data_IF_905382883700
#
_entry.id   IF_905382883700
#
_cell.length_a   1.000
_cell.length_b   1.000
_cell.length_c   1.000
_cell.angle_alpha   90.00
_cell.angle_beta   90.00
_cell.angle_gamma   90.00
#
_symmetry.space_group_name_H-M   'P 1'
#
loop_
_entity.id
_entity.type
_entity.pdbx_description
1 polymer ?
#
# COMPACT_ATOMS: atom_id res chain seq x y z
N UNK A 1 -0.24 24.57 -8.13
CA UNK A 1 -0.64 23.27 -7.65
C UNK A 1 -0.78 22.42 -7.83
N UNK A 2 -0.49 21.12 -7.45
CA UNK A 2 -1.03 19.60 -8.06
C UNK A 2 -1.59 19.00 -6.94
N UNK A 3 -3.09 18.77 -7.49
CA UNK A 3 -4.05 18.04 -6.42
C UNK A 3 -3.83 16.96 -6.33
N UNK A 4 -4.00 16.64 -5.08
CA UNK A 4 -4.32 15.17 -4.26
C UNK A 4 -5.25 14.56 -4.69
N UNK A 5 -5.36 13.22 -4.85
CA UNK A 5 -6.81 12.23 -4.37
C UNK A 5 -6.12 11.44 -3.49
N UNK A 6 -7.35 11.42 -2.60
CA UNK A 6 -7.12 10.74 -1.59
C UNK A 6 -8.43 9.29 -1.80
N UNK A 7 -8.15 7.84 -1.84
CA UNK A 7 -8.25 6.90 -2.19
C UNK A 7 -8.63 6.22 -0.72
N UNK A 8 -10.13 5.61 -0.20
CA UNK A 8 -10.59 5.58 1.11
C UNK A 8 -10.46 3.63 0.55
N UNK A 9 -9.20 2.73 1.22
CA UNK A 9 -8.82 1.54 0.92
C UNK A 9 -9.50 1.06 2.21
N UNK A 10 -9.41 -0.17 2.33
CA UNK A 10 -9.61 -1.38 3.33
C UNK A 10 -8.48 -1.95 3.94
N UNK A 11 -7.08 -1.25 3.67
CA UNK A 11 -5.97 -1.48 4.76
C UNK A 11 -5.60 -1.37 5.96
N UNK A 12 -5.66 -2.18 6.85
CA UNK A 12 -5.26 -2.03 8.55
C UNK A 12 -4.00 -2.88 8.94
N UNK A 13 -3.30 -3.42 8.14
CA UNK A 13 -2.12 -4.25 8.65
C UNK A 13 -0.92 -3.36 7.78
N UNK A 14 0.11 -3.08 8.90
CA UNK A 14 0.84 -1.83 8.42
C UNK A 14 1.86 -2.80 7.08
N UNK A 15 2.27 -4.05 8.07
CA UNK A 15 3.42 -4.85 7.50
C UNK A 15 2.72 -5.29 6.18
N UNK A 16 1.62 -6.36 5.99
CA UNK A 16 0.99 -6.79 4.76
C UNK A 16 1.10 -5.60 3.37
N UNK A 17 0.69 -4.16 4.35
CA UNK A 17 0.37 -3.02 2.98
C UNK A 17 2.29 -2.84 2.53
N UNK A 18 3.13 -2.87 3.36
CA UNK A 18 4.68 -2.46 3.08
C UNK A 18 5.40 -3.73 1.99
N UNK A 19 5.06 -4.68 2.61
CA UNK A 19 5.04 -6.30 1.64
C UNK A 19 4.28 -6.35 0.41
N UNK A 20 3.00 -5.75 0.41
CA UNK A 20 2.69 -5.82 -1.00
C UNK A 20 3.16 -4.37 -1.36
N UNK A 21 3.49 -3.30 -1.17
CA UNK A 21 4.23 -2.00 -1.55
C UNK A 21 5.29 -2.53 -2.77
N UNK A 22 5.87 -3.63 -1.88
CA UNK A 22 7.14 -4.17 -2.16
C UNK A 22 7.32 -4.78 -3.43
N UNK A 23 5.97 -6.05 -3.48
CA UNK A 23 5.76 -6.44 -4.41
C UNK A 23 5.13 -5.91 -5.55
N UNK A 24 4.68 -4.98 -5.44
CA UNK A 24 4.28 -3.70 -6.47
C UNK A 24 5.61 -2.68 -7.40
N UNK A 25 6.72 -3.20 -6.41
CA UNK A 25 7.73 -2.79 -7.04
C UNK A 25 8.20 -1.35 -6.50
N UNK A 26 7.84 -1.20 -5.53
CA UNK A 26 7.94 -0.10 -4.54
C UNK A 26 9.29 -0.76 -3.25
N UNK A 27 10.80 -0.52 -3.51
CA UNK A 27 11.80 -0.76 -2.62
C UNK A 27 11.98 -0.20 -1.65
N UNK A 28 11.93 1.38 -1.32
CA UNK A 28 12.14 2.79 -0.53
C UNK A 28 10.88 2.69 0.73
N UNK A 29 10.47 2.00 1.51
CA UNK A 29 9.57 2.51 1.98
C UNK A 29 9.55 3.08 3.45
N UNK A 30 9.06 3.73 3.34
CA UNK A 30 9.57 4.73 4.85
C UNK A 30 8.40 4.38 5.32
N UNK A 31 8.52 3.94 7.12
CA UNK A 31 7.57 3.95 8.34
C UNK A 31 7.44 5.15 9.42
N UNK A 32 6.88 5.36 9.57
CA UNK A 32 6.45 6.76 10.58
C UNK A 32 5.31 6.02 11.65
N UNK A 33 5.60 6.36 13.16
CA UNK A 33 4.84 6.32 13.90
C UNK A 33 4.16 7.80 14.29
N UNK A 34 4.14 8.76 13.74
CA UNK A 34 3.63 9.84 13.66
C UNK A 34 3.87 10.38 12.30
N UNK A 35 2.54 10.64 11.64
CA UNK A 35 2.89 11.29 10.33
C UNK A 35 3.81 12.22 9.76
N UNK A 36 4.43 12.15 9.01
CA UNK A 36 5.68 13.03 8.50
C UNK A 36 4.94 14.08 7.06
N UNK A 37 4.91 15.49 6.95
CA UNK A 37 5.27 15.83 5.41
C UNK A 37 5.40 15.23 4.14
N UNK A 38 4.28 15.10 3.24
CA UNK A 38 4.39 14.65 1.95
C UNK A 38 4.96 15.83 1.32
N UNK A 39 6.08 15.75 0.07
CA UNK A 39 6.93 16.47 -0.79
C UNK A 39 6.37 16.45 -2.49
N UNK A 40 6.41 17.82 -2.79
CA UNK A 40 6.00 18.14 -3.80
C UNK A 40 7.08 17.68 -5.38
N UNK A 41 6.79 17.67 -6.62
CA UNK A 41 7.59 17.60 -7.20
C UNK A 41 8.89 18.36 -7.34
N UNK A 42 8.85 19.95 -6.86
CA UNK A 42 9.50 20.90 -6.65
C UNK A 42 10.51 20.28 -5.72
N UNK A 43 10.00 19.94 -4.76
CA UNK A 43 10.66 19.53 -3.06
C UNK A 43 9.93 20.43 -2.04
N UNK A 44 9.17 20.78 -2.70
CA UNK A 44 7.82 21.89 -1.66
C UNK A 44 7.10 20.80 -0.59
N UNK A 45 7.12 21.27 0.60
CA UNK A 45 6.51 20.56 1.42
C UNK A 45 4.84 20.80 1.57
N UNK A 46 3.99 19.84 1.22
CA UNK A 46 2.99 19.36 1.40
C UNK A 46 2.01 19.63 2.42
N UNK A 47 0.94 20.02 2.64
CA UNK A 47 0.21 19.70 3.93
C UNK A 47 -0.43 18.57 4.25
N UNK A 48 -0.46 17.49 3.14
CA UNK A 48 -0.86 16.23 3.41
C UNK A 48 0.22 15.76 4.22
N UNK A 49 0.07 14.69 4.75
CA UNK A 49 0.69 13.64 5.36
C UNK A 49 0.47 12.32 5.70
N UNK A 50 1.64 11.77 6.17
CA UNK A 50 1.30 9.76 5.79
C UNK A 50 2.21 8.98 7.21
N UNK A 51 1.67 7.99 7.55
CA UNK A 51 2.94 7.26 8.34
C UNK A 51 3.57 6.32 7.54
N UNK A 52 3.32 5.98 6.33
CA UNK A 52 3.79 5.19 5.20
C UNK A 52 3.73 5.81 3.62
N UNK A 53 5.46 6.11 3.64
CA UNK A 53 4.86 7.09 2.54
C UNK A 53 6.53 6.10 1.40
N UNK A 54 6.20 6.75 0.06
CA UNK A 54 7.10 6.18 -0.90
C UNK A 54 7.87 7.78 -1.30
N UNK A 55 9.06 8.62 -1.07
CA UNK A 55 9.56 9.62 -1.67
C UNK A 55 9.64 9.50 -3.04
N UNK A 56 9.18 10.57 -3.39
CA UNK A 56 9.17 11.31 -5.06
C UNK A 56 10.55 10.68 -5.65
N UNK A 57 11.56 10.61 -4.99
CA UNK A 57 13.24 10.17 -5.83
C UNK A 57 13.25 8.93 -6.11
N UNK A 58 12.20 7.61 -5.41
CA UNK A 58 12.00 6.37 -5.97
C UNK A 58 10.92 6.70 -6.79
N UNK A 59 10.22 7.33 -7.13
CA UNK A 59 9.23 7.19 -8.16
C UNK A 59 9.49 7.50 -9.20
N UNK A 60 10.04 9.16 -9.17
CA UNK A 60 10.22 9.65 -11.23
C UNK A 60 10.60 10.88 -10.57
N UNK A 61 11.53 12.10 -11.30
CA UNK A 61 11.92 13.06 -11.22
C UNK A 61 10.86 14.12 -10.99
N UNK A 62 9.81 13.50 -11.97
CA UNK A 62 8.78 14.79 -11.94
C UNK A 62 7.37 14.03 -10.83
N UNK A 63 7.91 13.34 -10.16
CA UNK A 63 6.48 13.02 -9.36
C UNK A 63 6.77 13.50 -7.53
N UNK A 64 5.53 13.01 -7.31
CA UNK A 64 5.15 13.60 -5.72
C UNK A 64 5.77 12.35 -5.10
N UNK A 65 5.33 12.75 -3.93
CA UNK A 65 5.85 11.60 -2.81
C UNK A 65 4.06 11.18 -3.00
N UNK A 66 4.18 9.86 -2.94
CA UNK A 66 2.90 8.72 -2.53
C UNK A 66 2.80 8.76 -0.92
N UNK A 67 2.11 9.04 -0.21
CA UNK A 67 1.68 8.59 1.25
C UNK A 67 0.58 7.56 1.48
N UNK A 68 0.46 6.81 2.58
CA UNK A 68 -0.93 5.99 2.65
C UNK A 68 -0.90 6.97 4.35
N UNK A 69 -1.90 7.08 4.36
CA UNK A 69 -2.35 8.00 5.89
C UNK A 69 -3.50 6.80 6.65
N UNK A 70 -3.12 6.69 7.85
CA UNK A 70 -3.79 6.42 8.83
C UNK A 70 -5.03 7.20 8.80
N UNK A 71 -5.93 7.12 9.38
CA UNK A 71 -7.28 7.22 10.25
C UNK A 71 -7.54 6.95 11.26
N UNK A 72 -8.57 7.48 11.31
CA UNK A 72 -9.32 7.53 12.58
C UNK A 72 -9.85 5.78 13.31
N UNK A 73 -10.17 5.22 12.46
CA UNK A 73 -10.97 3.94 12.46
C UNK A 73 -9.82 2.86 11.95
N UNK A 74 -8.22 2.86 11.80
CA UNK A 74 -7.18 2.34 11.55
C UNK A 74 -7.02 1.91 10.58
N UNK A 75 -7.90 2.30 9.05
CA UNK A 75 -7.31 2.19 7.75
C UNK A 75 -6.29 3.20 7.20
N UNK A 76 -6.06 2.79 6.58
CA UNK A 76 -4.64 3.36 5.37
C UNK A 76 -5.70 4.41 4.27
N UNK A 77 -5.36 5.65 4.01
CA UNK A 77 -6.03 6.10 3.05
C UNK A 77 -4.55 6.59 2.13
N UNK A 78 -5.06 5.64 0.79
CA UNK A 78 -3.43 6.25 -0.25
C UNK A 78 -4.11 8.07 -0.69
N UNK A 79 -3.07 8.71 -0.26
CA UNK A 79 -3.08 10.12 -1.32
C UNK A 79 -1.57 9.63 -2.47
N UNK A 80 -2.47 10.18 -3.56
CA UNK A 80 -1.42 10.20 -4.63
C UNK A 80 -1.73 11.72 -5.93
N UNK A 81 -0.80 12.22 -6.15
CA UNK A 81 -1.55 13.26 -7.04
C UNK A 81 -1.51 12.84 -8.23
N UNK A 82 -2.33 14.05 -8.68
CA UNK A 82 -3.32 13.88 -9.72
C UNK A 82 -2.45 13.72 -11.12
N UNK A 83 -1.22 14.54 -11.07
CA UNK A 83 -0.43 13.54 -12.17
C UNK A 83 0.23 12.81 -12.19
N UNK A 84 0.57 12.24 -10.71
CA UNK A 84 0.94 10.54 -10.46
C UNK A 84 0.25 9.60 -11.15
N UNK A 85 -1.61 9.94 -10.73
CA UNK A 85 -2.15 9.17 -11.05
C UNK A 85 -2.19 8.48 -12.56
N UNK A 86 -1.46 9.13 -13.76
CA UNK A 86 -1.31 8.52 -14.61
C UNK A 86 -0.79 7.26 -14.84
N UNK A 87 -0.07 6.82 -13.85
CA UNK A 87 0.80 5.41 -13.38
C UNK A 87 0.31 4.58 -12.27
N UNK A 88 -0.13 5.49 -10.97
CA UNK A 88 -0.45 4.87 -9.97
C UNK A 88 -2.22 5.49 -9.98
N UNK A 89 -2.66 4.48 -10.82
CA UNK A 89 -4.18 4.68 -11.16
C UNK A 89 -5.00 3.06 -10.70
N UNK A 90 -6.39 3.33 -10.54
CA UNK A 90 -7.08 2.40 -10.30
C UNK A 90 -6.77 0.60 -10.57
N UNK A 91 -5.71 0.42 -11.74
CA UNK A 91 -5.55 -0.87 -12.24
C UNK A 91 -4.24 -1.05 -11.55
N UNK A 92 -3.39 -0.40 -10.68
CA UNK A 92 -2.25 -0.06 -9.91
C UNK A 92 -2.48 -0.34 -8.53
N UNK A 93 -4.12 0.46 -8.00
CA UNK A 93 -4.30 0.19 -6.61
C UNK A 93 -4.95 -1.17 -6.26
N UNK A 94 -5.65 -1.46 -7.69
CA UNK A 94 -6.15 -3.06 -7.46
C UNK A 94 -4.92 -4.30 -7.11
N UNK A 95 -3.83 -3.88 -8.24
CA UNK A 95 -3.03 -4.83 -7.75
C UNK A 95 -2.27 -4.94 -6.58
N UNK A 96 -2.59 -3.42 -5.89
CA UNK A 96 -1.89 -3.54 -4.48
C UNK A 96 -2.88 -4.33 -3.16
N UNK A 97 -4.01 -3.88 -3.81
CA UNK A 97 -4.67 -4.49 -2.73
C UNK A 97 -5.37 -5.92 -3.06
N UNK A 98 -4.92 -6.72 -4.37
CA UNK A 98 -4.47 -8.05 -4.33
C UNK A 98 -3.43 -8.94 -3.66
N UNK A 99 -2.61 -8.09 -3.47
CA UNK A 99 -1.01 -8.48 -2.87
C UNK A 99 -1.25 -8.14 -1.49
N UNK A 100 -2.14 -7.34 -0.85
CA UNK A 100 -2.35 -6.66 0.51
C UNK A 100 -3.42 -7.78 1.15
N UNK A 101 -4.31 -8.06 0.32
CA UNK A 101 -5.00 -9.47 0.80
C UNK A 101 -4.67 -10.78 1.02
N UNK A 102 -3.32 -11.12 0.01
CA UNK A 102 -2.49 -12.45 0.32
C UNK A 102 -2.16 -11.85 1.48
N UNK A 103 -1.10 -10.84 1.90
CA UNK A 103 -0.15 -11.25 3.20
C UNK A 103 -1.11 -10.51 4.32
N UNK A 104 -1.73 -10.22 4.22
CA UNK A 104 -2.90 -10.06 5.66
C UNK A 104 -3.36 -11.44 5.68
N UNK A 105 -4.36 -11.91 4.55
CA UNK A 105 -4.21 -13.43 5.44
C UNK A 105 -3.46 -14.24 5.81
N UNK A 106 -2.31 -14.02 5.06
CA UNK A 106 -1.14 -14.99 5.42
C UNK A 106 -0.57 -14.80 7.05
N UNK A 107 -0.74 -13.54 7.41
CA UNK A 107 -0.37 -12.93 8.75
C UNK A 107 -1.69 -13.64 9.49
N UNK A 108 -2.82 -13.27 9.21
CA UNK A 108 -3.79 -13.79 10.11
C UNK A 108 -4.24 -15.10 10.40
N UNK A 109 -3.69 -15.85 9.46
CA UNK A 109 -4.12 -17.26 9.09
C UNK A 109 -2.48 -17.98 10.24
N UNK A 110 -1.67 -17.37 10.48
CA UNK A 110 -0.25 -17.45 11.13
C UNK A 110 -0.91 -17.44 12.86
N UNK A 111 -1.02 -16.37 12.60
CA UNK A 111 -1.97 -15.49 14.24
C UNK A 111 -2.67 -17.15 14.80
N UNK A 112 -3.91 -17.26 13.68
CA UNK A 112 -5.01 -18.38 14.43
C UNK A 112 -3.99 -19.54 14.37
N UNK A 113 -3.10 -20.07 14.23
CA UNK A 113 -2.68 -21.28 14.18
C UNK A 113 -2.83 -21.97 13.19
N UNK A 114 -3.27 -21.96 11.57
CA UNK A 114 -3.58 -22.37 10.64
C UNK A 114 -2.02 -22.18 9.65
N UNK A 115 -1.74 -23.29 8.59
CA UNK A 115 -0.75 -23.15 7.87
C UNK A 115 -1.09 -23.23 6.21
N UNK A 116 -0.54 -22.56 5.50
CA UNK A 116 -0.84 -22.27 4.37
C UNK A 116 -0.68 -23.05 3.21
N UNK A 117 -1.33 -24.31 2.93
CA UNK A 117 -1.06 -25.43 2.18
C UNK A 117 -0.84 -25.23 0.50
N UNK A 118 -1.82 -24.13 0.06
CA UNK A 118 -1.58 -23.77 -1.16
C UNK A 118 -2.04 -22.26 -1.41
N UNK A 119 -1.31 -21.23 -2.38
CA UNK A 119 -1.76 -20.67 -3.02
C UNK A 119 -1.33 -20.05 -4.28
N UNK A 120 -2.47 -19.99 -5.03
CA UNK A 120 -2.49 -19.93 -6.79
C UNK A 120 -3.27 -18.55 -7.09
N UNK A 121 -2.13 -18.37 -8.66
CA UNK A 121 -2.99 -16.93 -8.83
C UNK A 121 -3.43 -17.10 -10.14
N UNK A 122 -4.92 -16.93 -9.95
CA UNK A 122 -5.27 -17.29 -11.46
C UNK A 122 -5.19 -16.47 -12.05
N UNK A 123 -5.54 -16.55 -13.51
CA UNK A 123 -5.51 -15.81 -14.95
C UNK A 123 -5.83 -14.39 -14.90
N UNK A 124 -7.32 -14.28 -13.93
CA UNK A 124 -7.79 -12.82 -13.52
C UNK A 124 -7.27 -11.96 -12.62
N UNK A 125 -6.37 -13.11 -12.20
CA UNK A 125 -5.11 -12.11 -10.63
C UNK A 125 -6.35 -12.87 -9.74
N UNK A 126 -6.94 -13.33 -9.69
CA UNK A 126 -7.48 -13.52 -8.53
C UNK A 126 -6.73 -14.79 -7.78
N UNK A 127 -6.32 -14.56 -6.44
CA UNK A 127 -5.75 -15.25 -5.24
C UNK A 127 -6.12 -15.94 -4.20
N UNK A 128 -6.33 -17.69 -4.89
CA UNK A 128 -7.00 -18.54 -4.30
C UNK A 128 -5.99 -18.97 -2.98
N UNK A 129 -6.20 -19.12 -1.86
CA UNK A 129 -5.34 -20.05 -0.95
C UNK A 129 -6.14 -20.50 -0.19
N UNK A 130 -5.60 -21.67 0.23
CA UNK A 130 -5.94 -23.02 0.89
C UNK A 130 -5.26 -22.85 2.22
N UNK A 131 -5.79 -22.53 3.41
CA UNK A 131 -5.35 -22.57 4.41
C UNK A 131 -5.58 -24.57 5.74
N UNK A 132 -5.15 -24.66 6.18
CA UNK A 132 -5.62 -26.08 6.73
C UNK A 132 -4.49 -25.75 8.58
N UNK A 133 -5.44 -26.29 9.39
CA UNK A 133 -5.04 -26.74 10.81
C UNK A 133 -5.33 -28.12 11.24
N UNK A 134 -3.45 -28.25 11.18
CA UNK A 134 -3.43 -30.09 12.54
C UNK A 134 -3.08 -30.01 13.66
N UNK A 135 -4.49 -30.69 14.20
CA UNK A 135 -4.86 -31.10 15.31
C UNK A 135 -3.92 -31.98 16.05
#
# INVERSE_FOLDING_TARGET
MSHFTSIKTQIKNRDALVTALSDVGFKNIELHETAQHLYGYQGDVREQTAEVIIRRQYIGSSSNDIGFKQQTDGQFEAIISEYDRHQYNQQWMNKLMQRYGYHALKATAQEQGFTIEEDEVMQDGTVKVVVARWA
#
